data_IF_381037712123
#
_entry.id   IF_381037712123
#
_cell.length_a   1.000
_cell.length_b   1.000
_cell.length_c   1.000
_cell.angle_alpha   90.00
_cell.angle_beta   90.00
_cell.angle_gamma   90.00
#
_symmetry.space_group_name_H-M   'P 1'
#
loop_
_entity.id
_entity.type
_entity.pdbx_description
1 polymer ?
#
# COMPACT_ATOMS: atom_id res chain seq x y z
N UNK A 1 28.53 2.46 -5.06
CA UNK A 1 27.14 3.05 -4.35
C UNK A 1 27.14 2.36 -2.87
N UNK A 2 27.31 3.12 -2.10
CA UNK A 2 27.45 2.92 -0.14
C UNK A 2 27.01 3.42 0.29
N UNK A 3 25.95 4.22 -0.30
CA UNK A 3 24.85 5.14 0.94
C UNK A 3 23.41 4.35 1.04
N UNK A 4 23.53 4.47 2.72
CA UNK A 4 22.26 4.23 3.51
C UNK A 4 21.59 3.03 3.50
N UNK A 5 21.78 2.27 2.46
CA UNK A 5 21.21 0.49 2.45
C UNK A 5 22.25 -0.32 2.99
N UNK A 6 23.73 -0.03 3.16
CA UNK A 6 24.85 -0.52 3.87
C UNK A 6 24.58 0.11 4.99
N UNK A 7 23.98 -1.17 6.29
CA UNK A 7 23.97 -0.82 7.78
C UNK A 7 25.49 -0.42 8.29
N UNK A 8 25.77 0.99 8.04
CA UNK A 8 27.00 1.48 8.53
C UNK A 8 26.84 2.04 9.93
N UNK A 9 25.75 2.02 10.50
CA UNK A 9 25.43 2.43 11.54
C UNK A 9 25.75 0.96 12.88
N UNK A 10 26.27 1.12 13.87
CA UNK A 10 27.05 0.12 14.41
C UNK A 10 25.74 -0.34 15.51
N UNK A 11 25.67 -2.04 15.94
CA UNK A 11 24.42 -2.07 16.41
C UNK A 11 24.46 -1.30 17.70
N UNK A 12 25.23 -0.62 18.34
CA UNK A 12 24.84 0.29 19.68
C UNK A 12 24.26 1.59 19.20
N UNK A 13 24.62 2.14 18.60
CA UNK A 13 24.24 3.41 17.49
C UNK A 13 22.77 3.31 17.13
N UNK A 14 22.36 2.12 16.48
CA UNK A 14 21.23 1.21 16.30
C UNK A 14 20.10 1.34 17.76
N UNK A 15 20.79 0.58 18.51
CA UNK A 15 20.10 0.49 19.26
C UNK A 15 19.56 1.68 20.11
N UNK A 16 20.76 1.87 20.47
CA UNK A 16 20.02 3.74 21.13
C UNK A 16 18.97 4.42 20.38
N UNK A 17 19.21 4.44 19.26
CA UNK A 17 18.09 5.05 18.01
C UNK A 17 16.84 4.42 18.30
N UNK A 18 16.75 3.24 18.31
CA UNK A 18 15.54 2.93 17.95
C UNK A 18 15.23 2.09 19.10
N UNK A 19 15.84 2.71 20.40
CA UNK A 19 15.45 2.48 22.08
C UNK A 19 14.79 3.35 22.60
N UNK A 20 15.00 4.57 22.31
CA UNK A 20 14.23 6.13 22.22
C UNK A 20 13.18 6.73 21.46
N UNK A 21 11.85 6.14 21.77
CA UNK A 21 10.68 6.93 20.92
C UNK A 21 11.34 8.33 20.34
N UNK A 22 11.74 9.36 21.23
CA UNK A 22 11.68 10.75 21.05
C UNK A 22 13.33 10.62 20.01
N UNK A 23 14.29 10.01 20.23
CA UNK A 23 15.04 10.22 19.63
C UNK A 23 14.61 10.04 18.24
N UNK A 24 13.95 8.81 18.28
CA UNK A 24 13.55 8.03 17.02
C UNK A 24 12.36 9.11 15.84
N UNK A 25 12.03 9.57 16.56
CA UNK A 25 11.15 10.64 16.02
C UNK A 25 11.76 11.95 15.76
N UNK A 26 12.97 12.17 16.21
CA UNK A 26 13.66 13.80 16.03
C UNK A 26 14.12 13.44 15.02
N UNK A 27 14.95 11.98 14.49
CA UNK A 27 16.27 11.63 13.39
C UNK A 27 15.27 11.53 12.53
N UNK A 28 14.10 10.59 12.61
CA UNK A 28 12.87 10.49 11.03
C UNK A 28 11.66 12.19 10.53
N UNK A 29 12.07 13.97 11.80
CA UNK A 29 11.42 14.61 11.58
C UNK A 29 11.48 14.89 9.82
N UNK A 30 13.28 15.15 9.34
CA UNK A 30 13.15 15.30 8.08
C UNK A 30 12.14 15.08 7.21
N UNK A 31 11.80 13.42 7.13
CA UNK A 31 11.62 12.92 6.63
C UNK A 31 9.84 13.12 6.41
N UNK A 32 9.19 13.38 7.66
CA UNK A 32 7.72 13.68 7.77
C UNK A 32 7.96 15.22 7.38
N UNK A 33 8.77 16.09 7.53
CA UNK A 33 8.77 17.25 6.99
C UNK A 33 8.82 17.26 5.51
N UNK A 34 9.30 16.65 5.05
CA UNK A 34 9.44 16.78 3.10
C UNK A 34 8.28 16.40 2.94
N UNK A 35 7.66 14.91 3.31
CA UNK A 35 6.32 14.08 3.24
C UNK A 35 5.12 15.47 3.19
N UNK A 36 5.20 16.40 4.56
CA UNK A 36 4.14 17.12 5.13
C UNK A 36 4.51 18.32 3.58
N UNK A 37 5.52 18.45 3.50
CA UNK A 37 5.45 19.86 2.45
C UNK A 37 4.69 19.68 1.34
N UNK A 38 5.26 17.98 1.08
CA UNK A 38 4.37 17.35 -0.58
C UNK A 38 3.55 17.80 -0.07
N UNK A 39 2.57 16.95 0.87
CA UNK A 39 1.04 17.03 0.76
C UNK A 39 0.66 18.46 0.83
N UNK A 40 1.20 19.39 1.59
CA UNK A 40 0.64 20.90 1.73
C UNK A 40 0.53 21.99 0.16
N UNK A 41 1.12 21.05 -0.35
CA UNK A 41 1.31 22.25 -2.05
C UNK A 41 0.05 21.95 -2.44
N UNK A 42 -0.60 21.28 -2.66
CA UNK A 42 -2.17 21.30 -3.09
C UNK A 42 -3.19 22.69 -2.75
N UNK A 43 -2.80 22.99 -1.18
CA UNK A 43 -3.23 24.01 -0.88
C UNK A 43 -2.57 25.27 -1.51
N UNK A 44 -1.35 25.31 -1.76
CA UNK A 44 -0.31 26.33 -2.51
C UNK A 44 -0.63 26.18 -3.99
N UNK A 45 -1.21 25.19 -4.57
CA UNK A 45 -1.77 25.46 -6.03
C UNK A 45 -2.76 26.46 -6.15
N UNK A 46 -3.63 26.44 -4.87
CA UNK A 46 -4.70 27.19 -5.48
C UNK A 46 -4.46 28.69 -5.68
N UNK A 47 -3.19 28.74 -4.62
CA UNK A 47 -2.77 30.57 -4.28
C UNK A 47 -1.94 30.65 -5.53
N UNK A 48 -2.00 31.18 -6.52
CA UNK A 48 -0.80 31.44 -7.74
C UNK A 48 0.38 31.67 -7.76
N UNK A 49 0.84 31.65 -6.41
CA UNK A 49 2.29 32.31 -6.38
C UNK A 49 3.65 31.58 -6.28
N UNK A 50 3.75 30.19 -6.65
CA UNK A 50 5.01 29.68 -6.50
C UNK A 50 5.31 28.66 -7.54
N UNK A 51 5.54 29.02 -8.81
CA UNK A 51 5.94 28.32 -9.96
C UNK A 51 7.64 27.69 -10.07
N UNK A 52 8.02 28.22 -8.69
CA UNK A 52 9.62 27.27 -8.84
C UNK A 52 9.80 26.55 -7.43
N UNK A 53 8.59 26.69 -6.72
CA UNK A 53 8.21 25.79 -5.93
C UNK A 53 7.88 24.06 -6.73
N UNK A 54 6.68 24.68 -7.15
CA UNK A 54 6.26 23.26 -8.31
C UNK A 54 6.96 22.59 -8.73
N UNK A 55 8.47 23.43 -9.50
CA UNK A 55 9.59 22.38 -10.20
C UNK A 55 10.38 21.57 -8.96
N UNK A 56 10.89 22.43 -7.67
CA UNK A 56 11.32 22.07 -6.88
C UNK A 56 10.91 20.44 -6.24
N UNK A 57 9.41 20.81 -6.53
CA UNK A 57 8.64 19.31 -5.57
C UNK A 57 8.58 18.62 -6.89
N UNK A 58 8.61 18.64 -7.89
CA UNK A 58 8.23 18.32 -9.41
C UNK A 58 9.64 17.06 -9.32
N UNK A 59 10.89 18.04 -9.31
CA UNK A 59 12.18 17.18 -8.99
C UNK A 59 12.59 16.14 -8.12
N UNK A 60 11.52 16.61 -6.67
CA UNK A 60 11.49 15.38 -5.44
C UNK A 60 10.85 14.64 -5.41
N UNK A 61 9.33 14.60 -6.27
CA UNK A 61 8.34 13.36 -6.28
C UNK A 61 9.40 13.10 -8.04
N UNK A 62 9.97 13.39 -8.55
CA UNK A 62 9.51 12.59 -9.97
C UNK A 62 10.40 10.99 -9.83
N UNK A 63 9.54 10.21 -10.47
CA UNK A 63 9.54 9.02 -9.74
C UNK A 63 11.08 8.75 -10.70
N UNK A 64 11.53 9.59 -11.51
CA UNK A 64 12.98 9.12 -12.07
C UNK A 64 13.93 10.04 -10.88
N UNK A 65 13.66 10.05 -9.87
CA UNK A 65 14.59 10.99 -8.49
C UNK A 65 14.17 10.18 -7.11
N UNK A 66 13.04 8.68 -7.58
CA UNK A 66 12.46 7.95 -6.61
C UNK A 66 13.36 7.36 -4.96
N UNK A 67 14.98 7.85 -5.44
CA UNK A 67 15.66 7.53 -3.95
C UNK A 67 15.21 8.47 -2.65
N UNK A 68 15.49 9.50 -2.57
CA UNK A 68 14.83 10.49 -2.04
C UNK A 68 13.32 10.33 -0.99
N UNK A 69 12.73 10.11 -2.13
CA UNK A 69 11.36 9.85 -1.56
C UNK A 69 11.30 8.36 -0.99
N UNK A 70 11.74 7.81 -1.53
CA UNK A 70 12.42 6.06 -1.08
C UNK A 70 12.39 5.96 0.52
N UNK A 71 13.77 6.74 0.62
CA UNK A 71 14.37 6.87 1.97
C UNK A 71 13.02 7.60 2.94
N UNK A 72 12.14 8.28 2.45
CA UNK A 72 11.36 8.83 3.19
C UNK A 72 9.94 7.58 3.60
N UNK A 73 10.14 6.77 2.84
CA UNK A 73 9.22 5.56 2.86
C UNK A 73 10.36 4.55 4.33
N UNK A 74 11.10 4.82 3.77
CA UNK A 74 11.58 4.25 4.82
C UNK A 74 12.01 4.49 6.46
N UNK A 75 12.05 6.09 6.60
CA UNK A 75 11.83 6.29 7.27
C UNK A 75 10.18 6.35 7.92
N UNK A 76 9.02 5.88 7.21
CA UNK A 76 8.24 5.59 7.69
C UNK A 76 8.13 4.19 8.25
N UNK A 77 8.21 3.29 7.96
CA UNK A 77 8.66 1.88 7.55
C UNK A 77 9.46 1.75 9.40
N UNK A 78 10.26 2.30 9.58
CA UNK A 78 11.48 2.77 10.44
C UNK A 78 10.07 2.98 11.67
N UNK A 79 9.78 3.97 11.42
CA UNK A 79 8.85 4.69 12.95
C UNK A 79 7.79 2.91 13.21
N UNK A 80 7.17 2.63 11.94
CA UNK A 80 6.06 1.92 12.10
C UNK A 80 6.77 0.61 12.87
N UNK A 81 8.16 0.22 12.34
CA UNK A 81 8.12 -0.76 13.60
C UNK A 81 8.53 -0.35 14.76
N UNK A 82 8.91 0.55 15.01
CA UNK A 82 9.64 1.13 16.62
C UNK A 82 8.55 1.42 17.37
N UNK A 83 7.83 2.54 17.02
CA UNK A 83 6.77 3.63 17.64
C UNK A 83 5.30 2.54 17.94
N UNK A 84 5.29 2.90 19.28
CA UNK A 84 3.62 2.75 19.69
C UNK A 84 2.49 3.05 18.70
N UNK A 85 1.69 1.82 18.14
CA UNK A 85 1.09 2.36 16.49
C UNK A 85 0.29 3.62 16.76
N UNK A 86 -0.47 3.92 18.13
CA UNK A 86 -1.05 4.90 18.61
C UNK A 86 -0.05 6.53 18.27
N UNK A 87 1.03 6.05 18.82
CA UNK A 87 2.21 7.26 18.47
C UNK A 87 2.67 7.54 17.10
N UNK A 88 2.87 6.54 16.57
CA UNK A 88 2.91 6.54 15.32
C UNK A 88 2.21 7.53 14.29
N UNK A 89 1.14 6.74 14.49
CA UNK A 89 -0.09 7.57 13.57
C UNK A 89 -0.61 9.23 14.20
N UNK A 90 -0.19 9.79 15.39
CA UNK A 90 -0.41 10.91 15.93
C UNK A 90 1.13 11.75 15.18
N UNK A 91 2.00 11.35 15.19
CA UNK A 91 3.53 11.51 15.36
C UNK A 91 3.10 12.36 13.35
N UNK A 92 3.03 11.22 12.46
CA UNK A 92 2.39 11.11 10.91
C UNK A 92 1.43 12.18 10.40
N UNK A 93 0.16 12.33 11.63
CA UNK A 93 -0.93 13.09 11.52
C UNK A 93 -0.44 14.64 11.64
N UNK A 94 0.21 15.05 13.39
CA UNK A 94 0.21 16.12 13.24
C UNK A 94 1.60 17.14 12.13
N UNK A 95 2.21 16.28 11.83
CA UNK A 95 3.60 16.42 10.55
C UNK A 95 2.22 16.67 9.14
N UNK A 96 1.49 15.96 8.83
CA UNK A 96 0.77 15.96 7.76
C UNK A 96 -0.46 17.51 8.07
N UNK A 97 -0.81 17.72 9.19
CA UNK A 97 -1.80 18.93 9.22
C UNK A 97 -0.75 19.67 10.95
N UNK A 98 0.23 19.93 9.78
CA UNK A 98 0.60 20.98 11.11
C UNK A 98 -0.52 22.29 12.38
N UNK A 99 -1.68 22.22 11.17
CA UNK A 99 -2.50 23.55 12.02
C UNK A 99 -2.93 23.15 13.32
N UNK A 100 -3.05 21.51 13.83
CA UNK A 100 -3.86 20.85 14.71
C UNK A 100 -2.83 20.67 15.40
N UNK A 101 -1.67 20.63 15.51
CA UNK A 101 -0.39 20.78 16.90
C UNK A 101 -1.12 21.46 17.81
N UNK A 102 -2.28 22.32 18.04
CA UNK A 102 -2.50 23.33 19.05
C UNK A 102 -3.49 22.70 19.57
N UNK A 103 -4.39 22.26 19.43
CA UNK A 103 -5.94 21.57 19.52
C UNK A 103 -6.22 20.44 19.68
N UNK A 104 -5.07 19.15 19.10
CA UNK A 104 -5.51 18.26 19.43
C UNK A 104 -4.80 17.83 21.01
N UNK A 105 -5.41 17.08 22.20
CA UNK A 105 -4.79 16.35 22.99
C UNK A 105 -4.28 15.07 22.57
N UNK A 106 -3.03 15.55 22.93
CA UNK A 106 -2.13 13.97 22.55
C UNK A 106 -2.11 13.16 22.92
N UNK A 107 -3.18 12.74 24.41
CA UNK A 107 -3.05 11.97 25.30
C UNK A 107 -4.19 10.89 25.17
N UNK A 108 -5.16 11.85 23.78
CA UNK A 108 -6.40 10.83 23.54
C UNK A 108 -6.02 10.19 22.49
N UNK A 109 -6.48 8.97 22.26
CA UNK A 109 -6.81 8.03 21.43
C UNK A 109 -6.60 8.55 19.51
N UNK A 110 -5.66 8.12 19.08
CA UNK A 110 -5.76 8.99 17.60
C UNK A 110 -7.33 8.88 16.88
N UNK A 111 -7.51 7.38 17.10
CA UNK A 111 -9.16 7.54 16.52
C UNK A 111 -10.31 8.56 17.01
N UNK A 112 -9.90 8.51 18.23
CA UNK A 112 -10.93 9.82 18.97
C UNK A 112 -10.41 11.17 18.50
N UNK A 113 -8.89 11.84 18.41
CA UNK A 113 -8.62 12.87 17.78
C UNK A 113 -8.84 13.35 16.73
N UNK A 114 -9.41 12.39 15.80
CA UNK A 114 -9.82 12.22 14.21
C UNK A 114 -11.32 12.52 13.96
N UNK A 115 -12.03 11.81 15.03
CA UNK A 115 -13.55 12.78 15.24
C UNK A 115 -13.72 13.53 15.71
N UNK A 116 -12.94 14.41 16.74
CA UNK A 116 -12.97 15.96 17.28
C UNK A 116 -12.28 16.73 16.14
N UNK A 117 -12.30 17.01 15.29
CA UNK A 117 -11.41 17.74 14.44
C UNK A 117 -12.67 18.02 13.29
N UNK A 118 -13.17 19.43 12.57
CA UNK A 118 -14.18 19.45 11.65
C UNK A 118 -13.41 19.88 10.73
N UNK A 119 -12.15 19.65 10.21
CA UNK A 119 -11.50 19.88 8.88
C UNK A 119 -12.02 18.90 7.98
N UNK A 120 -12.08 19.09 6.61
CA UNK A 120 -11.87 18.19 5.42
C UNK A 120 -11.06 17.19 5.52
N UNK A 121 -10.87 16.52 6.68
CA UNK A 121 -9.87 15.23 6.81
C UNK A 121 -9.64 14.15 6.27
N UNK A 122 -10.72 14.19 4.88
CA UNK A 122 -10.95 13.20 3.88
C UNK A 122 -9.59 13.40 2.96
N UNK A 123 -9.00 14.32 2.70
CA UNK A 123 -7.96 14.40 1.97
C UNK A 123 -6.63 14.29 2.66
N UNK A 124 -6.23 14.45 4.36
CA UNK A 124 -5.10 14.34 4.55
C UNK A 124 -5.32 12.69 5.56
N UNK A 125 -5.94 12.54 5.48
CA UNK A 125 -6.43 11.00 5.70
C UNK A 125 -6.12 10.10 4.22
N UNK A 126 -6.29 10.47 3.17
CA UNK A 126 -6.16 10.09 1.91
C UNK A 126 -4.48 10.20 1.79
N UNK A 127 -3.99 10.82 2.10
CA UNK A 127 -2.33 11.04 2.00
C UNK A 127 -1.97 10.00 3.54
N UNK A 128 -2.34 10.43 4.56
CA UNK A 128 -1.79 9.37 5.35
C UNK A 128 -1.84 8.06 5.12
N UNK A 129 -3.04 7.53 4.98
CA UNK A 129 -3.49 6.34 4.10
C UNK A 129 -2.63 5.98 3.24
N UNK A 130 -2.31 6.54 2.04
CA UNK A 130 -1.56 6.67 1.02
C UNK A 130 -0.16 6.25 1.39
N UNK A 131 0.68 7.32 2.50
CA UNK A 131 1.93 6.69 2.85
C UNK A 131 2.30 5.94 3.58
N UNK A 132 1.07 5.28 4.49
CA UNK A 132 0.64 4.06 5.15
C UNK A 132 0.84 2.54 4.18
N UNK A 133 0.07 2.62 3.07
CA UNK A 133 -0.15 1.45 2.16
C UNK A 133 1.25 1.71 1.74
N UNK A 134 1.60 2.33 0.99
CA UNK A 134 2.81 2.30 0.04
C UNK A 134 4.20 2.45 0.96
N UNK A 135 4.67 2.64 1.99
CA UNK A 135 5.08 1.90 3.20
C UNK A 135 5.24 0.23 3.59
N UNK A 136 3.95 0.28 3.66
CA UNK A 136 3.59 -1.43 3.98
C UNK A 136 4.27 -2.53 2.50
N UNK A 137 3.37 -2.04 1.56
CA UNK A 137 3.85 -2.75 0.20
C UNK A 137 5.21 -3.04 -0.08
N UNK A 138 5.97 -1.75 -0.28
CA UNK A 138 7.34 -1.21 -0.53
C UNK A 138 8.05 -2.51 0.73
N UNK A 139 7.88 -2.88 1.47
CA UNK A 139 8.64 -3.62 2.08
C UNK A 139 7.91 -4.72 2.06
N UNK A 140 7.17 -5.46 2.15
CA UNK A 140 6.82 -6.97 1.52
C UNK A 140 7.19 -7.03 0.61
N UNK A 141 7.80 -6.50 -0.29
CA UNK A 141 7.96 -7.32 -1.69
C UNK A 141 9.48 -7.22 -1.94
N UNK A 142 9.75 -6.10 -1.14
CA UNK A 142 11.72 -5.93 -1.38
C UNK A 142 12.24 -6.40 -0.34
N UNK A 143 11.30 -6.50 0.77
CA UNK A 143 12.60 -7.39 2.16
C UNK A 143 12.96 -8.96 2.07
N UNK A 144 14.27 -8.95 2.69
CA UNK A 144 14.79 -10.26 2.23
C UNK A 144 14.63 -11.02 0.64
N UNK A 145 15.08 -9.89 -0.35
CA UNK A 145 14.95 -10.88 -1.61
C UNK A 145 16.15 -11.32 -1.85
N UNK A 146 16.69 -12.36 -2.00
CA UNK A 146 18.20 -12.53 -2.72
C UNK A 146 19.08 -11.17 -3.46
N UNK A 147 18.02 -10.69 -4.62
CA UNK A 147 18.45 -9.33 -5.05
C UNK A 147 17.59 -8.50 -5.14
N UNK A 148 17.43 -7.57 -4.43
CA UNK A 148 16.83 -6.41 -3.88
C UNK A 148 16.73 -5.44 -5.17
N UNK A 149 18.28 -5.24 -5.50
CA UNK A 149 18.81 -4.29 -6.86
C UNK A 149 17.31 -5.04 -8.31
N UNK A 150 17.43 -6.10 -8.26
CA UNK A 150 16.73 -6.54 -9.36
C UNK A 150 14.75 -6.31 -9.16
N UNK A 151 14.85 -6.62 -8.23
CA UNK A 151 13.41 -6.40 -7.63
C UNK A 151 12.82 -4.97 -7.79
N UNK A 152 13.81 -3.72 -7.32
CA UNK A 152 13.45 -2.37 -7.11
C UNK A 152 13.56 -2.21 -8.65
N UNK A 153 14.16 -2.63 -9.48
CA UNK A 153 14.51 -2.02 -11.10
C UNK A 153 13.19 -2.73 -11.48
N UNK A 154 12.41 -4.16 -11.12
CA UNK A 154 11.77 -4.70 -11.96
C UNK A 154 10.28 -3.50 -11.48
N UNK A 155 9.97 -3.47 -10.47
CA UNK A 155 9.36 -2.16 -10.05
C UNK A 155 9.27 -1.44 -10.75
N UNK A 156 10.25 -0.51 -10.67
CA UNK A 156 10.12 0.53 -11.34
C UNK A 156 10.13 0.23 -12.91
N UNK A 157 10.48 -0.74 -13.90
CA UNK A 157 10.19 -0.69 -15.49
C UNK A 157 8.77 -0.78 -15.30
N UNK A 158 8.02 -1.77 -14.72
CA UNK A 158 6.82 -2.44 -14.66
C UNK A 158 6.00 -1.32 -14.66
N UNK A 159 6.42 0.00 -13.39
CA UNK A 159 5.64 1.05 -13.64
C UNK A 159 5.97 2.12 -14.59
N UNK A 160 6.78 2.05 -15.12
CA UNK A 160 7.29 3.19 -16.14
C UNK A 160 6.45 2.73 -17.06
N UNK A 161 6.69 1.32 -18.06
CA UNK A 161 6.18 0.81 -19.08
C UNK A 161 4.30 0.83 -18.78
N UNK A 162 3.86 1.01 -17.85
CA UNK A 162 2.38 1.35 -17.71
C UNK A 162 1.90 2.56 -17.36
N UNK A 163 2.93 3.35 -17.15
CA UNK A 163 2.56 4.74 -17.10
C UNK A 163 2.67 5.50 -18.68
N UNK A 164 3.18 4.28 -19.74
CA UNK A 164 3.23 5.34 -21.21
C UNK A 164 4.55 5.14 -22.00
N UNK A 165 5.43 5.15 -20.63
CA UNK A 165 6.96 4.62 -21.57
C UNK A 165 6.96 3.35 -22.62
N UNK A 166 6.37 3.30 -23.98
CA UNK A 166 6.32 2.27 -24.78
C UNK A 166 7.55 1.90 -25.07
N UNK A 167 8.72 2.94 -25.02
CA UNK A 167 9.87 2.14 -25.94
C UNK A 167 11.10 1.86 -25.19
N UNK A 168 11.78 1.39 -25.42
CA UNK A 168 13.40 0.83 -24.76
C UNK A 168 14.11 2.27 -24.30
N UNK A 169 14.31 3.16 -25.11
CA UNK A 169 14.98 4.63 -25.07
C UNK A 169 13.80 5.11 -23.86
N UNK A 170 12.77 5.42 -24.20
CA UNK A 170 11.91 6.09 -23.18
C UNK A 170 12.27 5.65 -22.13
N UNK A 171 11.89 4.64 -21.47
CA UNK A 171 11.96 3.89 -20.17
C UNK A 171 13.59 4.20 -19.55
N UNK A 172 14.52 3.69 -20.40
CA UNK A 172 15.81 3.76 -20.41
C UNK A 172 16.21 5.06 -19.50
N UNK A 173 15.46 6.60 -20.39
CA UNK A 173 15.53 7.81 -20.25
C UNK A 173 15.00 8.24 -18.75
N UNK A 174 13.48 7.70 -18.57
CA UNK A 174 12.91 7.37 -17.09
C UNK A 174 14.09 7.17 -16.27
N UNK A 175 14.43 5.89 -16.07
CA UNK A 175 15.42 5.13 -15.42
C UNK A 175 16.61 5.73 -14.81
N UNK A 176 17.29 6.41 -16.02
CA UNK A 176 18.54 7.29 -16.05
C UNK A 176 18.78 8.01 -15.52
N UNK A 177 17.25 9.26 -15.64
CA UNK A 177 17.59 10.31 -14.68
C UNK A 177 18.14 10.15 -13.25
N UNK A 178 17.49 8.95 -12.26
CA UNK A 178 17.53 8.14 -11.19
C UNK A 178 19.31 8.22 -10.91
N UNK A 179 20.02 7.65 -11.98
CA UNK A 179 21.13 7.31 -11.35
C UNK A 179 22.12 8.73 -12.02
N UNK A 180 21.82 9.41 -13.16
CA UNK A 180 22.51 10.70 -13.51
C UNK A 180 22.87 11.43 -12.55
N UNK A 181 21.81 11.52 -11.25
CA UNK A 181 22.00 12.72 -10.05
C UNK A 181 23.64 11.84 -9.33
N UNK A 182 23.40 10.84 -9.40
CA UNK A 182 24.60 10.02 -8.84
C UNK A 182 25.76 9.86 -9.70
N UNK A 183 26.86 10.46 -9.10
CA UNK A 183 27.99 11.21 -9.85
C UNK A 183 28.93 10.13 -10.96
N UNK A 184 28.25 8.84 -11.00
CA UNK A 184 29.25 8.02 -11.75
C UNK A 184 28.59 7.34 -13.13
N UNK A 185 29.42 7.35 -14.31
CA UNK A 185 28.91 7.72 -15.79
C UNK A 185 28.18 6.84 -16.28
N UNK A 186 27.42 7.11 -16.94
CA UNK A 186 26.06 5.64 -17.20
C UNK A 186 26.37 4.44 -18.38
N UNK A 187 27.62 4.52 -18.49
CA UNK A 187 28.54 3.73 -19.74
C UNK A 187 28.96 2.29 -19.15
N UNK A 188 28.58 1.68 -18.15
CA UNK A 188 29.15 0.90 -17.43
C UNK A 188 28.04 -0.36 -17.74
N UNK A 189 28.70 -1.69 -17.97
CA UNK A 189 27.82 -2.24 -18.57
C UNK A 189 27.41 -3.46 -17.62
N UNK A 190 27.67 -3.49 -16.53
CA UNK A 190 27.04 -3.88 -14.94
C UNK A 190 25.73 -3.55 -15.02
N UNK A 191 25.25 -2.40 -15.54
CA UNK A 191 24.08 -2.26 -14.88
C UNK A 191 22.88 -2.38 -16.42
N UNK A 192 23.31 -2.01 -17.49
CA UNK A 192 22.65 -2.58 -18.67
C UNK A 192 22.01 -3.93 -18.70
N UNK A 193 23.17 -4.82 -18.50
CA UNK A 193 22.97 -6.10 -18.12
C UNK A 193 21.68 -6.73 -17.43
N UNK A 194 21.61 -6.33 -15.98
CA UNK A 194 20.38 -6.40 -15.48
C UNK A 194 19.10 -5.62 -15.99
N UNK A 195 19.25 -4.64 -16.13
CA UNK A 195 18.09 -3.75 -16.80
C UNK A 195 17.43 -4.29 -17.74
N UNK A 196 18.39 -5.53 -19.29
CA UNK A 196 18.00 -5.76 -20.14
C UNK A 196 16.90 -7.04 -20.00
N UNK A 197 17.92 -7.83 -18.98
CA UNK A 197 16.89 -8.58 -17.85
C UNK A 197 15.87 -8.52 -17.96
N UNK A 198 15.80 -7.13 -16.88
CA UNK A 198 14.21 -7.02 -16.88
C UNK A 198 13.17 -6.76 -17.50
N UNK A 199 13.83 -5.82 -18.41
CA UNK A 199 13.11 -6.14 -20.13
C UNK A 199 12.67 -6.78 -20.35
N UNK A 200 13.52 -8.13 -20.80
CA UNK A 200 12.60 -9.39 -20.98
C UNK A 200 12.08 -9.79 -20.56
N UNK A 201 11.88 -10.02 -19.55
CA UNK A 201 10.95 -10.58 -18.52
C UNK A 201 9.48 -9.83 -18.42
N UNK A 202 9.49 -8.85 -18.14
CA UNK A 202 8.55 -7.74 -17.86
C UNK A 202 7.53 -7.25 -19.05
N UNK A 203 8.55 -7.48 -19.86
CA UNK A 203 7.84 -6.92 -21.32
C UNK A 203 7.84 -8.00 -22.74
N UNK A 204 6.89 -7.42 -23.79
CA UNK A 204 7.00 -8.44 -25.08
C UNK A 204 7.05 -7.20 -25.61
N UNK A 205 7.75 -7.87 -27.10
CA UNK A 205 8.18 -6.82 -28.60
C UNK A 205 6.90 -6.18 -29.44
N UNK A 206 6.46 -5.49 -29.03
CA UNK A 206 5.30 -4.90 -30.50
C UNK A 206 5.90 -5.12 -31.75
N UNK A 207 5.23 -5.99 -32.40
CA UNK A 207 6.02 -6.19 -34.10
C UNK A 207 5.16 -4.76 -34.59
N UNK A 208 5.52 -3.44 -34.71
CA UNK A 208 5.42 -2.58 -35.13
C UNK A 208 5.84 -1.93 -36.81
N UNK A 209 5.77 -1.56 -37.49
CA UNK A 209 5.73 -1.02 -38.84
C UNK A 209 6.76 0.52 -38.14
N UNK A 210 6.27 0.90 -37.30
CA UNK A 210 7.18 2.07 -36.99
C UNK A 210 8.28 1.45 -36.38
N UNK A 211 9.39 2.80 -36.85
CA UNK A 211 11.29 2.51 -36.54
C UNK A 211 11.19 2.53 -35.25
N UNK A 212 10.56 2.35 -34.03
CA UNK A 212 10.87 2.11 -32.48
C UNK A 212 10.60 1.15 -32.33
N UNK A 213 11.49 1.19 -31.35
CA UNK A 213 11.47 -0.39 -30.69
C UNK A 213 10.46 -0.59 -29.25
N UNK A 214 9.10 -0.79 -30.23
CA UNK A 214 7.76 -0.11 -28.65
C UNK A 214 7.90 -1.60 -27.86
N UNK A 215 7.90 -2.10 -26.63
CA UNK A 215 7.75 -2.71 -25.95
C UNK A 215 6.45 -2.88 -24.97
N UNK A 216 5.86 -4.01 -24.96
CA UNK A 216 3.81 -3.89 -23.72
C UNK A 216 4.49 -4.45 -23.04
N UNK A 217 3.99 -4.14 -21.60
CA UNK A 217 4.25 -4.79 -20.13
C UNK A 217 3.01 -6.01 -20.32
N UNK A 218 3.67 -7.02 -19.63
CA UNK A 218 3.42 -8.65 -19.29
C UNK A 218 2.02 -8.41 -18.67
N UNK A 219 0.90 -9.05 -18.96
CA UNK A 219 -0.21 -9.27 -18.35
C UNK A 219 -0.23 -9.55 -17.11
N UNK A 220 0.65 -10.43 -16.92
CA UNK A 220 0.94 -10.70 -15.45
C UNK A 220 1.31 -9.91 -14.18
N UNK A 221 1.91 -8.89 -15.36
CA UNK A 221 2.57 -7.85 -14.14
C UNK A 221 1.79 -6.56 -14.68
N UNK A 222 1.07 -6.29 -15.40
CA UNK A 222 -0.25 -5.56 -14.75
C UNK A 222 -1.11 -5.95 -13.91
N UNK A 223 -1.53 -6.97 -13.59
CA UNK A 223 -2.01 -7.20 -12.40
C UNK A 223 -1.45 -6.74 -11.10
N UNK A 224 -0.33 -6.50 -11.17
CA UNK A 224 0.22 -6.37 -9.52
C UNK A 224 1.36 -4.86 -9.49
N UNK A 225 0.69 -4.01 -10.41
CA UNK A 225 0.74 -2.98 -10.19
C UNK A 225 0.53 -2.06 -9.37
N UNK A 226 1.19 -1.46 -8.55
CA UNK A 226 0.44 -0.66 -7.00
C UNK A 226 0.46 0.72 -7.97
N UNK A 227 -1.13 1.32 -7.98
CA UNK A 227 -1.68 2.15 -8.93
C UNK A 227 -1.39 3.74 -7.93
N UNK A 228 -0.67 3.32 -6.33
CA UNK A 228 -0.47 4.55 -5.84
C UNK A 228 1.09 4.58 -5.87
N UNK A 229 2.14 3.69 -6.17
CA UNK A 229 3.31 3.87 -6.53
C UNK A 229 3.88 5.74 -7.21
N UNK A 230 2.56 6.14 -7.92
CA UNK A 230 3.10 7.38 -8.48
C UNK A 230 2.55 8.30 -8.09
N UNK A 231 1.27 7.81 -7.17
CA UNK A 231 0.59 9.58 -6.77
C UNK A 231 1.08 10.98 -6.52
N UNK A 232 2.36 11.12 -6.63
CA UNK A 232 2.92 12.11 -5.68
C UNK A 232 3.29 13.13 -6.99
N UNK A 233 2.71 12.92 -8.46
CA UNK A 233 2.43 14.28 -8.99
C UNK A 233 1.27 14.07 -9.76
N UNK A 234 0.60 15.36 -9.76
CA UNK A 234 -0.83 15.51 -9.84
C UNK A 234 -1.34 15.87 -11.22
N UNK A 235 -0.16 16.44 -11.66
CA UNK A 235 -0.16 16.35 -13.24
C UNK A 235 -0.64 15.11 -14.23
N UNK A 236 0.38 14.04 -13.65
CA UNK A 236 0.27 13.07 -14.48
C UNK A 236 -0.77 12.13 -13.89
N UNK A 237 -0.93 12.33 -12.35
CA UNK A 237 -2.19 11.36 -11.87
C UNK A 237 -3.22 11.06 -12.74
N UNK A 238 -3.89 12.19 -13.19
CA UNK A 238 -4.85 12.09 -14.05
C UNK A 238 -4.91 11.13 -15.01
N UNK A 239 -3.83 11.74 -15.68
CA UNK A 239 -3.67 10.86 -17.04
C UNK A 239 -3.27 9.37 -16.20
N UNK A 240 -2.22 9.13 -16.16
CA UNK A 240 -1.90 7.56 -15.49
C UNK A 240 -2.99 6.79 -14.70
N UNK A 241 -3.68 7.32 -13.40
CA UNK A 241 -5.17 7.21 -13.31
C UNK A 241 -6.25 6.98 -14.25
N UNK A 242 -6.52 7.80 -15.08
CA UNK A 242 -7.50 7.09 -16.50
C UNK A 242 -7.43 6.59 -17.13
N UNK A 243 -5.61 5.87 -17.70
CA UNK A 243 -5.05 5.02 -18.54
C UNK A 243 -5.56 3.44 -17.51
N UNK A 244 -4.94 3.64 -16.03
CA UNK A 244 -5.69 2.42 -15.43
C UNK A 244 -7.24 2.09 -15.28
N UNK A 245 -7.78 2.73 -14.66
CA UNK A 245 -8.65 2.60 -15.51
C UNK A 245 -9.77 1.80 -16.50
N UNK A 246 -9.01 2.67 -17.49
CA UNK A 246 -9.43 2.02 -18.66
C UNK A 246 -9.16 0.83 -18.71
N UNK A 247 -7.64 0.51 -18.74
CA UNK A 247 -7.34 -0.76 -18.29
C UNK A 247 -8.21 -1.95 -17.60
N UNK A 248 -8.51 -1.86 -16.22
CA UNK A 248 -9.40 -2.10 -15.51
C UNK A 248 -10.59 -2.54 -16.26
N UNK A 249 -11.48 -1.24 -16.71
CA UNK A 249 -12.80 -1.57 -17.71
C UNK A 249 -12.94 -2.44 -18.98
N UNK A 250 -12.49 -2.19 -19.99
CA UNK A 250 -11.84 -2.81 -21.44
C UNK A 250 -10.78 -4.48 -21.35
N UNK A 251 -9.55 -4.49 -20.33
CA UNK A 251 -9.07 -5.62 -20.44
C UNK A 251 -9.40 -6.57 -19.48
N UNK A 252 -10.15 -6.32 -18.63
CA UNK A 252 -10.52 -7.11 -17.38
C UNK A 252 -9.69 -7.33 -16.57
N UNK A 253 -8.73 -6.14 -16.27
CA UNK A 253 -7.25 -6.40 -15.56
C UNK A 253 -7.80 -7.13 -14.02
N UNK A 254 -7.33 -7.80 -13.10
CA UNK A 254 -7.21 -8.03 -11.98
C UNK A 254 -5.94 -7.74 -11.25
N UNK A 255 -6.73 -6.97 -10.11
CA UNK A 255 -6.04 -6.67 -8.97
C UNK A 255 -5.34 -7.62 -8.39
N UNK A 256 -4.23 -7.92 -7.95
CA UNK A 256 -3.36 -8.63 -7.06
C UNK A 256 -2.46 -7.40 -5.99
N UNK A 257 -1.93 -8.28 -5.22
CA UNK A 257 -0.88 -7.84 -4.56
C UNK A 257 0.20 -8.54 -4.97
N UNK A 258 1.78 -8.34 -4.84
CA UNK A 258 2.93 -8.62 -5.03
C UNK A 258 2.66 -9.59 -4.26
N UNK A 259 3.77 -10.76 -4.37
CA UNK A 259 4.30 -12.32 -3.39
C UNK A 259 4.78 -11.56 -2.31
N UNK A 260 4.31 -11.86 -1.16
CA UNK A 260 5.49 -11.72 0.16
C UNK A 260 6.02 -12.08 0.62
N UNK A 261 7.66 -11.44 0.51
CA UNK A 261 8.68 -12.10 1.16
C UNK A 261 8.58 -11.85 2.39
N UNK A 262 10.08 -12.50 2.81
CA UNK A 262 9.75 -12.24 4.54
C UNK A 262 10.44 -10.87 4.72
N UNK A 263 9.69 -10.76 5.83
CA UNK A 263 10.45 -9.29 6.45
C UNK A 263 11.44 -8.75 7.21
N UNK A 264 12.42 -8.16 6.94
CA UNK A 264 13.69 -8.49 7.31
C UNK A 264 13.56 -8.31 8.88
N UNK A 265 14.25 -8.56 10.28
CA UNK A 265 13.91 -8.46 11.30
C UNK A 265 13.72 -7.14 11.91
N UNK A 266 14.47 -6.32 11.60
CA UNK A 266 14.05 -4.68 11.98
C UNK A 266 13.04 -4.05 11.62
N UNK A 267 12.43 -4.51 10.69
CA UNK A 267 11.00 -3.98 10.35
C UNK A 267 10.08 -5.37 10.33
N UNK A 268 10.09 -6.49 11.60
CA UNK A 268 9.16 -7.15 11.84
C UNK A 268 7.97 -6.54 13.21
N UNK A 269 7.57 -5.30 13.68
CA UNK A 269 6.81 -4.33 14.12
C UNK A 269 5.99 -4.11 12.88
N UNK A 270 6.19 -3.96 11.72
CA UNK A 270 5.35 -3.45 10.86
C UNK A 270 4.00 -3.98 11.04
N UNK A 271 3.83 -5.55 11.46
CA UNK A 271 2.97 -6.63 11.46
C UNK A 271 2.25 -5.83 12.54
N UNK A 272 3.19 -5.66 13.60
CA UNK A 272 2.18 -5.66 15.06
C UNK A 272 1.95 -3.82 15.03
N UNK A 273 2.03 -3.36 13.71
CA UNK A 273 1.28 -1.58 13.41
C UNK A 273 0.10 -2.40 13.07
N UNK A 274 0.24 -3.01 11.89
CA UNK A 274 -0.79 -3.33 10.70
C UNK A 274 -1.82 -4.28 11.30
N UNK A 275 -1.41 -5.07 12.71
CA UNK A 275 -2.60 -5.86 13.36
C UNK A 275 -3.03 -4.85 14.51
N UNK A 276 -2.94 -3.77 14.53
CA UNK A 276 -2.56 -3.17 16.30
C UNK A 276 -4.30 -2.70 16.22
N UNK A 277 -4.89 -2.27 16.95
CA UNK A 277 -6.42 -1.45 17.60
C UNK A 277 -6.27 -0.24 17.36
N UNK A 278 -5.32 0.73 17.10
CA UNK A 278 -5.09 1.84 16.96
C UNK A 278 -5.03 1.96 15.59
N UNK A 279 -4.70 1.71 14.34
CA UNK A 279 -4.41 1.29 12.55
C UNK A 279 -6.33 0.40 12.30
N UNK A 280 -6.50 -0.76 13.17
CA UNK A 280 -7.83 -0.91 12.90
C UNK A 280 -9.06 0.09 13.50
N UNK A 281 -8.86 0.73 14.17
CA UNK A 281 -9.94 1.92 14.82
C UNK A 281 -10.09 3.24 13.60
N UNK A 282 -8.63 3.52 13.29
CA UNK A 282 -8.70 4.46 12.13
C UNK A 282 -9.26 4.01 11.17
N UNK A 283 -9.16 2.74 10.63
CA UNK A 283 -10.25 2.30 9.51
C UNK A 283 -11.28 2.62 9.50
N UNK A 284 -11.73 2.02 10.91
CA UNK A 284 -12.89 1.68 11.44
C UNK A 284 -13.73 3.06 11.34
N UNK A 285 -12.81 4.51 11.77
CA UNK A 285 -13.75 5.66 11.50
C UNK A 285 -14.09 5.85 10.54
N UNK A 286 -13.14 5.75 9.28
CA UNK A 286 -12.96 5.89 7.88
C UNK A 286 -14.39 4.77 7.37
N UNK A 287 -14.33 4.01 7.58
CA UNK A 287 -15.69 3.33 7.30
C UNK A 287 -17.05 3.78 7.87
N UNK A 288 -16.95 3.94 9.17
CA UNK A 288 -18.00 4.55 9.82
C UNK A 288 -18.90 5.81 8.93
N UNK A 289 -18.48 6.46 8.76
CA UNK A 289 -18.17 7.97 8.40
C UNK A 289 -18.89 7.34 6.36
N UNK A 290 -18.54 6.86 5.87
CA UNK A 290 -18.68 6.45 4.65
C UNK A 290 -19.77 5.35 4.59
N UNK A 291 -20.26 4.66 5.22
CA UNK A 291 -22.06 4.20 5.61
C UNK A 291 -23.10 5.24 5.66
N UNK A 292 -22.35 6.30 6.42
CA UNK A 292 -23.93 7.73 6.76
C UNK A 292 -23.99 8.37 5.60
N UNK A 293 -22.47 8.37 4.55
CA UNK A 293 -22.33 9.52 3.46
C UNK A 293 -23.91 9.07 1.99
N UNK A 294 -24.24 10.02 1.90
CA UNK A 294 -25.39 9.92 0.50
C UNK A 294 -24.85 9.83 -0.19
N UNK A 295 -24.95 8.57 -1.21
CA UNK A 295 -23.91 7.92 -2.85
C UNK A 295 -24.26 9.22 -3.50
N UNK A 296 -24.86 10.13 -3.45
CA UNK A 296 -24.76 11.94 -4.15
C UNK A 296 -23.58 12.26 -4.46
N UNK A 297 -23.13 12.60 -2.79
CA UNK A 297 -22.74 13.79 -2.61
C UNK A 297 -20.79 12.77 -2.53
N UNK A 298 -20.15 11.85 -3.26
CA UNK A 298 -19.01 11.45 -3.15
C UNK A 298 -17.83 12.28 -3.69
N UNK A 299 -17.27 12.52 -2.90
CA UNK A 299 -15.97 13.10 -3.29
C UNK A 299 -14.73 12.20 -3.52
N UNK A 300 -13.89 12.66 -4.79
CA UNK A 300 -12.54 11.43 -5.09
C UNK A 300 -12.13 11.01 -4.32
N UNK A 301 -11.94 11.56 -3.40
CA UNK A 301 -10.85 11.64 -2.03
C UNK A 301 -11.61 10.65 -1.27
N UNK A 302 -12.85 10.52 -1.33
CA UNK A 302 -13.41 9.65 -0.21
C UNK A 302 -13.09 8.16 -0.87
N UNK A 303 -13.38 7.44 -2.53
CA UNK A 303 -12.93 6.85 -2.88
C UNK A 303 -11.68 5.90 -2.86
N UNK A 304 -10.86 7.45 -3.04
CA UNK A 304 -9.38 6.66 -2.61
C UNK A 304 -9.30 6.20 -1.33
N UNK A 305 -9.70 6.81 -0.37
CA UNK A 305 -9.68 6.53 1.20
C UNK A 305 -10.36 4.58 1.40
N UNK A 306 -11.40 4.59 0.59
CA UNK A 306 -11.96 3.40 0.47
C UNK A 306 -11.12 2.19 -0.72
N UNK A 307 -10.30 2.42 -1.50
CA UNK A 307 -9.69 1.71 -2.33
C UNK A 307 -8.87 1.39 -1.26
N UNK A 308 -7.42 2.42 -1.04
CA UNK A 308 -6.75 2.66 -0.14
C UNK A 308 -6.88 1.34 1.53
N UNK A 309 -8.01 1.48 1.92
CA UNK A 309 -8.69 0.56 3.15
C UNK A 309 -8.95 -0.55 2.58
N UNK A 310 -9.49 -1.27 1.28
CA UNK A 310 -9.49 -2.56 0.72
C UNK A 310 -7.97 -3.25 0.07
N UNK A 311 -7.29 -2.41 -0.22
CA UNK A 311 -6.02 -2.81 -0.23
C UNK A 311 -5.44 -3.29 0.88
N UNK A 312 -5.46 -2.73 1.59
CA UNK A 312 -4.54 -2.81 2.95
C UNK A 312 -5.68 -4.15 3.72
N UNK A 313 -6.61 -4.08 3.65
CA UNK A 313 -7.78 -5.41 3.78
C UNK A 313 -6.86 -6.65 2.95
N UNK A 314 -6.68 -6.20 1.57
CA UNK A 314 -6.03 -7.48 1.27
C UNK A 314 -4.70 -8.10 1.81
N UNK A 315 -4.49 -6.91 2.03
CA UNK A 315 -2.52 -7.29 3.02
C UNK A 315 -2.48 -7.85 3.74
N UNK A 316 -3.60 -7.20 5.05
CA UNK A 316 -3.93 -7.85 6.31
C UNK A 316 -4.43 -9.64 5.70
N UNK A 317 -5.13 -10.10 5.26
CA UNK A 317 -5.84 -11.24 4.71
C UNK A 317 -4.58 -11.52 4.20
N UNK A 318 -3.22 -11.66 3.01
CA UNK A 318 -2.64 -12.01 2.34
C UNK A 318 -1.10 -12.17 3.44
N UNK A 319 -0.70 -12.03 4.35
CA UNK A 319 0.37 -11.63 5.09
C UNK A 319 0.56 -12.95 6.08
N UNK A 320 -0.54 -13.12 6.78
CA UNK A 320 -0.89 -14.57 7.43
C UNK A 320 -0.91 -15.79 6.83
N UNK A 321 -1.44 -15.84 5.78
CA UNK A 321 -1.85 -17.05 5.17
C UNK A 321 -0.44 -17.57 4.47
N UNK A 322 0.23 -16.42 3.75
CA UNK A 322 1.77 -16.81 3.28
C UNK A 322 2.65 -17.45 4.37
N UNK A 323 2.81 -16.66 5.85
CA UNK A 323 3.50 -16.81 6.65
C UNK A 323 2.96 -18.09 8.08
N UNK A 324 1.73 -18.29 7.84
CA UNK A 324 0.85 -19.66 8.45
C UNK A 324 1.03 -19.17 10.09
N UNK A 325 1.17 -17.69 10.33
CA UNK A 325 0.44 -17.24 11.51
C UNK A 325 -0.74 -16.79 11.91
N UNK A 326 -1.30 -17.69 12.94
CA UNK A 326 -2.36 -18.73 13.66
C UNK A 326 -3.13 -17.11 14.13
N UNK A 327 -1.92 -16.20 15.15
CA UNK A 327 -2.46 -15.29 15.78
C UNK A 327 -3.04 -13.94 14.94
N UNK A 328 -2.39 -13.42 13.65
CA UNK A 328 -2.55 -12.60 12.89
C UNK A 328 -3.59 -12.51 11.73
N UNK A 329 -3.94 -14.22 11.71
CA UNK A 329 -4.67 -14.38 10.77
C UNK A 329 -6.24 -14.49 11.68
N UNK A 330 -6.19 -14.77 12.61
CA UNK A 330 -7.60 -14.56 13.63
C UNK A 330 -8.04 -12.95 13.64
N UNK A 331 -6.61 -12.44 13.73
CA UNK A 331 -6.75 -10.79 13.96
C UNK A 331 -7.46 -10.14 12.62
N UNK A 332 -7.02 -10.31 11.65
CA UNK A 332 -7.32 -10.45 10.24
C UNK A 332 -9.34 -10.63 9.86
N UNK A 333 -9.36 -12.01 10.19
CA UNK A 333 -10.65 -12.38 10.85
C UNK A 333 -11.96 -11.70 11.36
N UNK A 334 -11.37 -11.52 12.73
CA UNK A 334 -11.98 -10.76 13.59
C UNK A 334 -12.23 -9.42 13.18
N UNK A 335 -11.41 -8.71 12.73
CA UNK A 335 -11.58 -7.34 11.90
C UNK A 335 -12.22 -6.97 10.60
N UNK A 336 -12.03 -8.29 9.55
CA UNK A 336 -13.15 -8.27 8.65
C UNK A 336 -14.22 -8.57 8.32
N UNK A 337 -13.98 -10.17 8.91
CA UNK A 337 -15.86 -10.63 9.10
C UNK A 337 -16.32 -10.79 10.61
N UNK A 338 -15.73 -10.15 11.66
CA UNK A 338 -16.50 -9.61 12.86
C UNK A 338 -17.80 -8.64 12.86
N UNK A 339 -18.93 -9.27 13.47
CA UNK A 339 -20.09 -8.36 13.40
C UNK A 339 -19.72 -7.28 14.28
N UNK A 340 -19.89 -6.05 14.27
CA UNK A 340 -19.74 -5.11 14.73
C UNK A 340 -20.90 -3.70 15.09
N UNK A 341 -21.15 -3.85 16.14
CA UNK A 341 -22.25 -2.82 16.87
C UNK A 341 -22.32 -0.96 15.77
N UNK A 342 -21.18 -0.45 15.86
CA UNK A 342 -20.87 0.75 15.20
C UNK A 342 -21.23 0.55 13.89
N UNK A 343 -20.84 -0.49 12.75
CA UNK A 343 -21.50 -0.69 11.66
C UNK A 343 -23.00 -1.40 11.39
N UNK A 344 -23.48 -1.15 12.27
CA UNK A 344 -25.01 -2.01 12.29
C UNK A 344 -25.27 -3.61 12.68
N UNK A 345 -24.20 -4.06 13.13
CA UNK A 345 -24.43 -5.59 13.44
C UNK A 345 -24.18 -6.28 12.06
N UNK A 346 -23.35 -5.22 10.85
CA UNK A 346 -22.52 -5.91 9.43
C UNK A 346 -20.78 -6.29 9.90
N UNK A 347 -20.57 -6.85 9.43
CA UNK A 347 -19.11 -7.00 9.29
C UNK A 347 -18.79 -5.97 8.05
N UNK A 348 -17.32 -5.74 8.16
CA UNK A 348 -16.69 -4.62 7.09
C UNK A 348 -16.70 -5.29 5.89
N UNK A 349 -16.59 -6.74 5.63
CA UNK A 349 -16.94 -7.01 4.23
C UNK A 349 -18.03 -7.07 3.28
N UNK A 350 -19.10 -7.10 4.39
CA UNK A 350 -20.39 -6.84 4.15
C UNK A 350 -20.95 -5.77 3.53
N UNK A 351 -19.70 -4.56 4.45
CA UNK A 351 -20.50 -3.15 3.66
C UNK A 351 -19.14 -3.15 2.94
N UNK A 352 -18.15 -3.02 2.63
CA UNK A 352 -17.66 -3.17 1.15
C UNK A 352 -18.26 -3.53 -0.25
N UNK A 353 -19.07 -4.65 0.41
CA UNK A 353 -19.81 -5.80 -0.87
C UNK A 353 -21.04 -4.49 -0.96
N UNK A 354 -21.77 -4.19 0.01
CA UNK A 354 -22.74 -3.13 -0.59
C UNK A 354 -22.50 -1.39 -0.98
N UNK A 355 -21.10 -1.21 -0.66
CA UNK A 355 -20.57 0.01 -1.44
C UNK A 355 -20.09 -0.27 -2.64
N UNK A 356 -19.92 -1.00 -2.85
CA UNK A 356 -19.42 -1.96 -4.23
C UNK A 356 -20.42 -1.47 -5.14
N UNK A 357 -21.74 -1.50 -5.26
CA UNK A 357 -22.96 -1.06 -5.85
C UNK A 357 -23.14 0.27 -5.79
N UNK A 358 -22.55 1.01 -5.16
CA UNK A 358 -22.84 2.16 -5.01
C UNK A 358 -21.36 3.20 -5.58
N UNK A 359 -20.16 2.94 -5.92
CA UNK A 359 -19.45 3.15 -6.24
C UNK A 359 -18.95 3.05 -7.54
N UNK A 360 -19.67 1.93 -7.97
CA UNK A 360 -19.25 1.43 -9.74
C UNK A 360 -18.10 2.34 -10.19
N UNK A 361 -17.38 1.43 -9.70
CA UNK A 361 -16.05 1.16 -9.63
C UNK A 361 -14.90 0.61 -10.65
N UNK A 362 -14.35 0.57 -11.54
CA UNK A 362 -13.84 -1.33 -11.82
C UNK A 362 -13.02 -2.10 -10.67
N UNK A 363 -11.83 -0.67 -10.98
CA UNK A 363 -10.71 -1.14 -9.83
C UNK A 363 -11.48 -1.66 -8.56
N UNK A 364 -12.26 -0.97 -8.06
CA UNK A 364 -12.65 -1.01 -6.63
C UNK A 364 -13.21 -2.43 -6.54
N UNK A 365 -13.88 -2.51 -7.07
CA UNK A 365 -14.66 -4.36 -7.53
C UNK A 365 -13.80 -5.21 -7.47
N UNK A 366 -12.39 -5.43 -8.20
CA UNK A 366 -11.20 -5.58 -9.17
C UNK A 366 -10.68 -6.22 -7.21
N UNK A 367 -10.64 -5.11 -6.31
CA UNK A 367 -10.14 -5.31 -4.90
C UNK A 367 -10.33 -5.98 -4.28
N UNK A 368 -11.78 -6.08 -4.38
CA UNK A 368 -13.05 -6.64 -3.56
C UNK A 368 -13.32 -8.28 -3.83
N UNK A 369 -13.22 -8.51 -5.49
CA UNK A 369 -12.72 -9.76 -5.65
C UNK A 369 -11.16 -10.98 -5.49
N UNK A 370 -10.65 -9.90 -5.02
CA UNK A 370 -8.92 -10.54 -4.65
C UNK A 370 -9.72 -10.69 -3.29
N UNK A 371 -9.56 -9.94 -2.74
CA UNK A 371 -10.12 -9.97 -1.35
C UNK A 371 -10.97 -10.90 -0.67
N UNK A 372 -12.29 -11.19 -1.51
CA UNK A 372 -12.59 -12.43 -1.56
C UNK A 372 -12.03 -14.01 -2.11
N UNK A 373 -10.95 -13.46 -3.09
CA UNK A 373 -10.35 -14.95 -3.46
C UNK A 373 -9.58 -15.24 -2.15
N UNK A 374 -8.50 -14.55 -1.57
CA UNK A 374 -7.62 -14.68 -0.52
C UNK A 374 -8.20 -15.05 0.56
N UNK A 375 -9.51 -14.79 0.87
CA UNK A 375 -10.55 -15.03 2.03
C UNK A 375 -11.14 -16.54 1.71
N UNK A 376 -10.93 -16.95 0.48
CA UNK A 376 -11.88 -18.43 0.18
C UNK A 376 -13.16 -17.90 0.25
N UNK A 377 -13.66 -16.53 0.23
CA UNK A 377 -15.16 -16.27 0.01
C UNK A 377 -15.90 -16.76 -1.69
N UNK A 378 -16.41 -17.47 -1.74
CA UNK A 378 -16.92 -17.49 -2.96
C UNK A 378 -17.47 -16.18 -4.02
N UNK A 379 -16.91 -15.65 -4.98
CA UNK A 379 -17.45 -14.45 -5.59
C UNK A 379 -18.89 -14.12 -5.85
N UNK A 380 -19.90 -15.15 -5.82
CA UNK A 380 -21.21 -14.65 -6.12
C UNK A 380 -21.51 -14.60 -4.66
N UNK A 381 -20.87 -14.34 -3.65
CA UNK A 381 -21.71 -14.31 -2.15
C UNK A 381 -22.55 -13.48 -1.90
N UNK A 382 -21.89 -12.40 -2.52
CA UNK A 382 -22.70 -11.16 -2.72
C UNK A 382 -23.57 -10.55 -3.21
N UNK A 383 -23.72 -11.40 -4.04
CA UNK A 383 -24.29 -11.14 -5.71
C UNK A 383 -26.09 -10.94 -4.90
N UNK A 384 -25.74 -10.11 -5.68
CA UNK A 384 -27.70 -10.06 -4.77
C UNK A 384 -28.37 -9.69 -3.60
N UNK A 385 -26.45 -8.75 -2.79
CA UNK A 385 -27.21 -7.88 -1.42
C UNK A 385 -28.24 -7.31 -1.43
N UNK A 386 -28.99 -7.17 -0.64
CA UNK A 386 -30.56 -6.29 -0.67
C UNK A 386 -29.86 -5.01 -0.01
N UNK A 387 -30.73 -3.49 0.18
CA UNK A 387 -30.89 -2.72 0.72
C UNK A 387 -31.72 -3.08 1.88
N UNK A 388 -32.30 -4.25 1.97
CA UNK A 388 -32.86 -4.73 3.09
C UNK A 388 -31.38 -5.13 4.70
N UNK A 389 -31.77 -4.37 5.52
CA UNK A 389 -30.78 -4.03 6.81
C UNK A 389 -30.55 -5.95 7.32
N UNK A 390 -31.97 -6.25 7.59
CA UNK A 390 -32.21 -7.51 7.82
C UNK A 390 -31.22 -8.66 7.30
N UNK A 391 -31.51 -8.36 6.52
CA UNK A 391 -31.07 -9.32 5.10
C UNK A 391 -29.45 -9.36 5.43
N UNK A 392 -29.03 -8.19 5.48
CA UNK A 392 -26.86 -7.63 5.78
C UNK A 392 -26.71 -8.41 6.85
N UNK A 393 -28.11 -8.41 8.08
CA UNK A 393 -27.21 -8.88 8.80
C UNK A 393 -26.82 -10.49 9.16
N UNK A 394 -27.97 -10.81 8.30
CA UNK A 394 -27.46 -12.29 8.36
C UNK A 394 -26.96 -12.97 7.13
N UNK A 395 -26.36 -12.23 6.37
CA UNK A 395 -25.43 -12.41 5.23
C UNK A 395 -24.33 -12.06 5.89
N UNK A 396 -23.80 -11.24 7.27
CA UNK A 396 -22.49 -11.19 7.97
C UNK A 396 -22.29 -12.14 8.21
N UNK A 397 -23.22 -12.62 8.88
CA UNK A 397 -23.26 -13.54 10.13
C UNK A 397 -22.76 -15.23 9.21
N UNK A 398 -23.45 -15.15 8.46
CA UNK A 398 -23.07 -16.37 7.21
C UNK A 398 -21.95 -16.46 6.48
N UNK A 399 -21.48 -15.12 6.32
CA UNK A 399 -19.80 -14.76 6.25
C UNK A 399 -18.83 -15.08 7.11
N UNK A 400 -19.39 -14.52 8.31
CA UNK A 400 -18.27 -15.23 9.21
C UNK A 400 -18.31 -16.35 9.44
N UNK A 401 -19.14 -17.27 9.57
CA UNK A 401 -18.89 -18.50 9.97
C UNK A 401 -18.59 -19.38 8.45
N UNK A 402 -18.44 -19.00 7.72
CA UNK A 402 -17.73 -19.66 6.47
C UNK A 402 -15.93 -19.00 6.76
N UNK A 403 -16.25 -17.82 6.58
CA UNK A 403 -14.20 -17.16 6.89
C UNK A 403 -13.88 -18.15 7.93
N UNK A 404 -14.46 -18.62 9.10
CA UNK A 404 -13.73 -19.40 10.22
C UNK A 404 -14.04 -20.83 9.93
N UNK A 405 -14.76 -21.02 9.38
CA UNK A 405 -15.05 -22.54 8.32
C UNK A 405 -13.42 -22.46 7.65
N UNK A 406 -13.44 -22.06 7.04
CA UNK A 406 -12.23 -22.00 5.78
C UNK A 406 -10.77 -21.95 6.40
N UNK A 407 -11.15 -20.89 7.15
CA UNK A 407 -9.96 -20.76 8.20
C UNK A 407 -9.43 -21.89 8.98
N UNK A 408 -10.47 -22.47 9.47
CA UNK A 408 -9.74 -23.83 10.69
C UNK A 408 -9.45 -24.88 9.70
N UNK A 409 -10.39 -24.72 8.10
CA UNK A 409 -9.54 -26.09 7.81
C UNK A 409 -8.16 -26.08 7.02
N UNK A 410 -8.00 -24.43 6.30
CA UNK A 410 -6.89 -23.92 6.04
C UNK A 410 -5.49 -24.09 6.96
N UNK A 411 -5.86 -24.11 8.31
CA UNK A 411 -4.78 -24.22 9.63
C UNK A 411 -4.39 -25.80 9.58
N UNK A 412 -5.73 -26.59 9.67
CA UNK A 412 -5.63 -28.04 9.64
C UNK A 412 -4.61 -28.76 8.49
N UNK A 413 -4.94 -28.20 7.19
CA UNK A 413 -4.38 -28.69 5.93
C UNK A 413 -2.62 -27.92 6.47
N UNK A 414 -2.40 -27.07 6.80
CA UNK A 414 -0.73 -26.49 7.34
C UNK A 414 -0.12 -27.31 8.47
N UNK A 415 -1.24 -27.61 8.93
CA UNK A 415 -0.33 -28.50 10.26
C UNK A 415 -0.09 -30.41 9.49
N UNK A 416 -0.96 -31.05 8.96
CA UNK A 416 -0.66 -32.03 8.22
C UNK A 416 0.71 -31.69 7.26
N UNK A 417 0.80 -30.65 6.54
CA UNK A 417 1.87 -30.58 5.88
C UNK A 417 3.17 -30.62 6.60
N UNK A 418 3.22 -29.81 7.21
CA UNK A 418 4.46 -29.76 8.43
C UNK A 418 4.69 -31.31 9.23
N UNK A 419 4.01 -31.89 9.34
CA UNK A 419 3.95 -33.43 9.67
C UNK A 419 4.53 -34.18 8.93
N UNK A 420 4.29 -33.57 7.80
CA UNK A 420 4.67 -34.91 6.49
C UNK A 420 6.18 -34.67 6.10
N UNK A 421 6.50 -33.23 6.16
CA UNK A 421 8.03 -32.63 5.99
C UNK A 421 9.17 -33.20 7.04
N UNK A 422 8.26 -33.02 8.17
CA UNK A 422 8.95 -33.76 9.79
C UNK A 422 9.29 -35.76 9.26
N UNK A 423 8.42 -35.76 8.90
CA UNK A 423 8.14 -37.28 8.99
C UNK A 423 9.16 -37.73 7.68
N UNK A 424 9.80 -36.76 6.46
CA UNK A 424 10.59 -37.30 5.01
C UNK A 424 11.76 -36.99 6.14
N UNK A 425 11.67 -36.08 6.75
CA UNK A 425 13.30 -35.66 6.83
C UNK A 425 13.98 -37.10 7.75
N UNK A 426 13.29 -37.15 9.09
CA UNK A 426 13.10 -38.32 10.02
C UNK A 426 14.04 -39.82 9.26
N UNK A 427 13.42 -40.33 7.95
CA UNK A 427 13.74 -41.01 7.02
C UNK A 427 14.96 -41.12 6.48
N UNK A 428 15.44 -39.97 6.47
CA UNK A 428 16.77 -39.83 5.35
C UNK A 428 17.95 -39.54 6.45
N UNK A 429 18.06 -39.98 7.54
CA UNK A 429 19.26 -40.16 8.49
C UNK A 429 19.22 -41.57 8.98
#
# INVERSE_FOLDING_TARGET
MSCCLKGTLSSETRNMIVGDEYMLMWVNQPSMTALSLTNNLYDFKLQKYHKNLENHIHVYRNPNIGYFYTQDFNAIQILMSHLNPDHFLKFLFVHMVPSTAQTIDLFQPFASMIRSIDLDLSFYLRHMLFYIYNALIEHYIVGASNDVEYQLLRRQIVHSLASGFQTTEGNEKSIILFKKTCTTNFLHPEIQEPLNKVFQKVSSMINSTATDNMIKIEPDDLNIINMFYFIGSYSWEVSIRDKYMYFYKTHGLKFRLPDVVQTERTFEGMNNFLFSEAFSSLMMSILVEWKGVDSRYQKTEMIHNLLLISMILCLMMKIPVNKNNYITCHKAVDFIFGIRKDLGNINVITLLALLKNRVNNDLYDSILEYLMEISQVPQDFFSGISQNFSDMINLSKQCLDLALENFQNKSQEIFKSKEKTQGDLKNQG
#
